data_IF_736129346991
#
_entry.id   IF_736129346991
#
_cell.length_a   1.000
_cell.length_b   1.000
_cell.length_c   1.000
_cell.angle_alpha   90.00
_cell.angle_beta   90.00
_cell.angle_gamma   90.00
#
_symmetry.space_group_name_H-M   'P 1'
#
loop_
_entity.id
_entity.type
_entity.pdbx_description
1 polymer ?
#
# COMPACT_ATOMS: atom_id res chain seq x y z
N UNK A 1 -32.08 -0.48 13.98
CA UNK A 1 -31.49 -0.10 12.79
C UNK A 1 -30.54 -1.48 12.66
N UNK A 2 -30.38 -2.42 11.53
CA UNK A 2 -29.02 -3.42 11.19
C UNK A 2 -27.80 -2.39 11.01
N UNK A 3 -26.70 -2.24 12.36
CA UNK A 3 -25.55 -2.54 11.96
C UNK A 3 -24.49 -0.72 11.20
N UNK A 4 -24.60 0.06 11.43
CA UNK A 4 -24.11 0.91 10.69
C UNK A 4 -22.18 0.68 10.75
N UNK A 5 -22.01 0.13 12.12
CA UNK A 5 -20.29 -0.62 12.14
C UNK A 5 -20.32 -2.00 11.53
N UNK A 6 -21.40 -2.59 11.17
CA UNK A 6 -21.27 -4.13 10.39
C UNK A 6 -21.03 -3.63 9.10
N UNK A 7 -21.73 -2.38 8.40
CA UNK A 7 -21.62 -1.83 6.88
C UNK A 7 -20.70 -1.57 7.09
N UNK A 8 -19.81 -0.90 7.65
CA UNK A 8 -18.76 -0.54 8.11
C UNK A 8 -17.49 -1.43 7.52
N UNK A 9 -17.42 -2.54 8.14
CA UNK A 9 -16.82 -3.88 8.53
C UNK A 9 -16.75 -4.24 6.75
N UNK A 10 -18.23 -4.45 6.12
CA UNK A 10 -18.40 -5.02 4.93
C UNK A 10 -17.74 -4.08 4.31
N UNK A 11 -18.09 -2.89 4.09
CA UNK A 11 -17.23 -2.14 3.33
C UNK A 11 -15.89 -2.07 3.04
N UNK A 12 -14.72 -2.34 4.13
CA UNK A 12 -13.44 -2.39 4.29
C UNK A 12 -13.22 -3.55 3.86
N UNK A 13 -13.81 -4.77 4.03
CA UNK A 13 -13.87 -5.87 3.07
C UNK A 13 -13.84 -5.55 1.35
N UNK A 14 -14.68 -4.94 1.32
CA UNK A 14 -15.19 -5.23 -0.03
C UNK A 14 -13.25 -4.11 -0.61
N UNK A 15 -13.48 -3.13 -0.18
CA UNK A 15 -11.96 -2.49 -0.23
C UNK A 15 -11.09 -3.18 -0.37
N UNK A 16 -10.62 -3.75 0.46
CA UNK A 16 -9.76 -5.00 0.62
C UNK A 16 -9.37 -6.03 -0.07
N UNK A 17 -10.33 -6.56 -0.99
CA UNK A 17 -10.67 -7.05 -1.68
C UNK A 17 -10.68 -6.99 -3.22
N UNK A 18 -11.31 -5.61 -3.42
CA UNK A 18 -10.95 -5.03 -4.42
C UNK A 18 -9.48 -4.59 -4.65
N UNK A 19 -9.16 -3.86 -4.09
CA UNK A 19 -7.63 -3.64 -3.75
C UNK A 19 -6.86 -4.53 -4.35
N UNK A 20 -6.83 -6.04 -3.69
CA UNK A 20 -5.71 -7.00 -4.34
C UNK A 20 -6.21 -7.52 -5.39
N UNK A 21 -7.48 -7.47 -5.89
CA UNK A 21 -7.59 -7.81 -7.55
C UNK A 21 -6.80 -6.80 -8.58
N UNK A 22 -7.39 -5.64 -8.05
CA UNK A 22 -7.25 -4.39 -8.82
C UNK A 22 -5.20 -4.85 -9.19
N UNK A 23 -4.61 -5.00 -7.83
CA UNK A 23 -2.99 -5.21 -7.83
C UNK A 23 -2.93 -6.50 -9.07
N UNK A 24 -3.32 -7.55 -8.86
CA UNK A 24 -3.24 -8.99 -9.41
C UNK A 24 -3.80 -8.65 -11.06
N UNK A 25 -4.66 -7.45 -11.22
CA UNK A 25 -4.86 -7.26 -12.49
C UNK A 25 -3.84 -6.56 -13.40
N UNK A 26 -2.83 -5.52 -12.44
CA UNK A 26 -1.99 -4.14 -12.37
C UNK A 26 -2.91 -3.27 -13.15
N UNK A 27 -4.10 -3.04 -12.61
CA UNK A 27 -5.18 -1.44 -12.53
C UNK A 27 -5.07 -0.63 -11.80
N UNK A 28 -3.61 -0.35 -11.32
CA UNK A 28 -2.79 0.33 -10.59
C UNK A 28 -3.83 1.60 -10.40
N UNK A 29 -4.55 2.33 -11.08
CA UNK A 29 -5.84 3.69 -10.64
C UNK A 29 -6.54 3.21 -10.17
N UNK A 30 -7.07 2.28 -10.23
CA UNK A 30 -8.44 1.33 -9.58
C UNK A 30 -7.71 0.98 -7.95
N UNK A 31 -6.41 0.15 -8.10
CA UNK A 31 -5.82 -0.35 -6.84
C UNK A 31 -5.79 1.60 -6.13
N UNK A 32 -5.13 2.42 -6.18
CA UNK A 32 -5.03 3.81 -5.69
C UNK A 32 -6.54 3.97 -4.82
N UNK A 33 -7.42 3.92 -5.80
CA UNK A 33 -9.15 4.44 -5.40
C UNK A 33 -9.92 3.40 -3.91
N UNK A 34 -9.37 2.16 -4.41
CA UNK A 34 -9.40 1.18 -3.62
C UNK A 34 -8.54 1.69 -1.80
N UNK A 35 -7.35 1.87 -2.33
CA UNK A 35 -6.49 1.82 -1.04
C UNK A 35 -7.06 2.89 -0.36
N UNK A 36 -7.64 4.29 -0.76
CA UNK A 36 -7.66 5.95 -0.42
C UNK A 36 -9.17 5.46 0.39
N UNK A 37 -9.83 4.43 -0.22
CA UNK A 37 -11.39 4.35 0.42
C UNK A 37 -11.31 3.49 1.92
N UNK A 38 -10.05 2.35 1.63
CA UNK A 38 -9.96 1.83 2.74
C UNK A 38 -9.40 2.75 4.06
N UNK A 39 -8.85 3.58 3.95
CA UNK A 39 -7.96 4.56 4.46
C UNK A 39 -9.00 5.08 5.41
N UNK A 40 -10.01 5.83 4.32
CA UNK A 40 -11.07 6.41 4.93
C UNK A 40 -12.02 5.80 5.60
N UNK A 41 -12.43 4.89 5.34
CA UNK A 41 -13.07 3.64 6.57
C UNK A 41 -12.05 3.20 8.01
N UNK A 42 -11.19 3.07 7.86
CA UNK A 42 -9.95 3.35 8.57
C UNK A 42 -10.16 4.59 9.82
N UNK A 43 -10.52 5.71 9.30
CA UNK A 43 -10.97 7.05 10.23
C UNK A 43 -9.29 7.29 10.72
N UNK A 44 -9.15 8.10 11.79
CA UNK A 44 -8.73 8.72 12.37
C UNK A 44 -7.23 7.41 13.64
N UNK A 45 -7.93 6.51 14.44
CA UNK A 45 -7.56 5.32 14.84
C UNK A 45 -6.44 4.30 14.08
N UNK A 46 -5.61 4.75 13.18
CA UNK A 46 -5.27 3.77 12.63
C UNK A 46 -4.03 3.18 13.20
N UNK A 47 -3.51 2.13 13.46
CA UNK A 47 -2.50 1.31 14.23
C UNK A 47 -1.23 1.99 13.33
N UNK A 48 -0.01 1.83 13.74
CA UNK A 48 1.18 2.28 13.19
C UNK A 48 1.65 0.95 11.64
N UNK A 49 1.42 -0.06 12.11
CA UNK A 49 1.31 -1.23 11.27
C UNK A 49 0.51 -1.36 10.00
N UNK A 50 -0.22 -0.51 10.27
CA UNK A 50 -1.31 -0.58 9.43
C UNK A 50 -0.81 0.87 7.89
N UNK A 51 -0.40 1.49 8.53
CA UNK A 51 0.32 2.83 7.90
C UNK A 51 1.36 2.24 7.54
N UNK A 52 2.11 1.09 7.54
CA UNK A 52 3.31 0.95 6.87
C UNK A 52 3.12 -0.01 5.66
N UNK A 53 1.37 -0.93 6.30
CA UNK A 53 1.36 -1.55 5.09
C UNK A 53 0.73 -1.05 3.88
N UNK A 54 -0.39 0.17 4.37
CA UNK A 54 -0.63 1.35 3.10
C UNK A 54 0.47 1.76 2.02
N UNK A 55 1.85 2.01 3.13
CA UNK A 55 2.93 2.75 1.90
C UNK A 55 3.78 1.16 1.41
N UNK A 56 3.07 0.10 2.13
CA UNK A 56 3.84 -1.28 1.18
C UNK A 56 2.92 -1.42 0.16
N UNK A 57 1.32 -0.79 -0.01
CA UNK A 57 0.38 -0.55 -1.60
C UNK A 57 0.91 0.45 -1.76
N UNK A 58 1.08 1.43 -1.50
CA UNK A 58 1.59 3.42 -2.08
C UNK A 58 2.59 2.71 -2.82
N UNK A 59 3.83 1.96 -2.60
CA UNK A 59 4.73 1.29 -3.67
C UNK A 59 4.49 0.71 -4.51
N UNK A 60 4.01 -0.08 -4.34
CA UNK A 60 3.61 -1.25 -5.81
C UNK A 60 2.93 -0.60 -6.77
N UNK A 61 2.03 0.09 -6.24
CA UNK A 61 1.31 1.17 -6.99
C UNK A 61 1.72 2.32 -7.73
N UNK A 62 2.89 2.53 -7.53
CA UNK A 62 3.50 3.61 -7.79
C UNK A 62 4.76 3.22 -8.99
N UNK A 63 5.00 2.16 -8.24
CA UNK A 63 5.98 1.42 -9.24
C UNK A 63 5.72 1.24 -10.17
N UNK A 64 4.05 0.41 -10.33
CA UNK A 64 3.26 0.25 -11.68
C UNK A 64 2.69 1.23 -12.13
N UNK A 65 3.07 2.33 -11.93
CA UNK A 65 2.76 3.58 -12.47
C UNK A 65 3.99 4.42 -13.32
N UNK A 66 5.09 3.69 -12.52
CA UNK A 66 6.36 4.52 -13.16
C UNK A 66 6.62 5.41 -12.59
N UNK A 67 5.81 5.91 -11.28
CA UNK A 67 5.94 6.72 -10.51
C UNK A 67 7.17 6.54 -9.38
N UNK A 68 8.76 6.63 -9.82
CA UNK A 68 9.80 5.78 -8.69
C UNK A 68 10.22 6.66 -7.78
N UNK A 69 10.22 7.85 -7.75
CA UNK A 69 10.86 8.98 -6.55
C UNK A 69 9.53 8.73 -5.57
N UNK A 70 8.06 8.68 -6.23
CA UNK A 70 7.07 8.69 -4.67
C UNK A 70 6.90 7.33 -4.28
N UNK A 71 7.45 6.02 -5.08
CA UNK A 71 7.60 4.69 -4.48
C UNK A 71 9.06 4.83 -3.64
N UNK A 72 9.71 5.46 -3.83
CA UNK A 72 10.86 5.05 -3.13
C UNK A 72 10.93 5.80 -2.05
N UNK A 73 10.14 7.05 -1.56
CA UNK A 73 9.47 7.67 -0.31
C UNK A 73 8.96 6.76 0.45
N UNK A 74 7.42 6.01 -0.11
CA UNK A 74 6.68 5.45 0.72
C UNK A 74 7.73 3.96 0.93
N UNK A 75 8.66 3.21 0.39
CA UNK A 75 9.83 2.22 1.02
C UNK A 75 10.39 2.61 1.74
N UNK A 76 11.08 3.92 2.08
CA UNK A 76 11.81 4.62 2.77
C UNK A 76 11.08 4.71 4.23
N UNK A 77 9.98 5.02 4.03
CA UNK A 77 8.86 4.64 5.59
C UNK A 77 8.38 3.43 5.74
N UNK A 78 8.51 2.36 4.78
CA UNK A 78 7.96 1.23 5.57
C UNK A 78 9.40 0.97 5.65
N UNK A 79 10.64 0.99 5.64
CA UNK A 79 11.91 -0.04 6.07
C UNK A 79 12.47 1.27 7.27
N UNK A 80 12.14 2.50 7.92
CA UNK A 80 12.25 3.25 8.61
C UNK A 80 11.23 3.09 10.02
N UNK A 81 9.92 2.57 9.73
CA UNK A 81 8.60 2.39 10.46
C UNK A 81 8.27 0.58 11.30
N UNK A 82 8.92 -0.05 9.53
CA UNK A 82 7.81 -1.36 9.84
C UNK A 82 8.36 -2.21 10.80
N UNK A 83 9.71 -1.89 11.37
CA UNK A 83 10.70 -2.73 12.60
C UNK A 83 10.55 -4.29 12.20
N UNK A 84 10.50 -5.51 12.61
CA UNK A 84 10.80 -6.65 12.12
C UNK A 84 9.24 -7.72 11.32
N UNK A 85 8.67 -6.21 11.17
CA UNK A 85 7.25 -6.75 9.62
C UNK A 85 7.83 -7.69 8.53
N UNK A 86 7.62 -8.53 7.99
CA UNK A 86 7.65 -9.06 6.78
C UNK A 86 7.46 -8.45 5.23
N UNK A 87 6.98 -6.85 5.37
CA UNK A 87 7.14 -5.77 4.08
C UNK A 87 8.25 -5.38 4.00
N UNK A 88 9.40 -5.15 5.34
CA UNK A 88 10.12 -4.19 5.77
C UNK A 88 11.56 -5.15 4.30
N UNK A 89 11.39 -6.70 4.37
CA UNK A 89 12.54 -7.46 4.18
C UNK A 89 11.93 -7.31 2.44
N UNK A 90 11.11 -6.96 1.97
CA UNK A 90 10.95 -6.79 0.95
C UNK A 90 10.98 -5.23 0.35
N UNK A 91 10.14 -4.67 1.20
CA UNK A 91 11.10 -2.98 0.73
C UNK A 91 12.66 -2.89 0.12
N UNK A 92 12.89 -3.15 1.19
CA UNK A 92 14.66 -3.21 1.10
C UNK A 92 15.30 -4.27 -0.37
N UNK A 93 14.28 -5.10 -0.78
CA UNK A 93 14.81 -6.27 -1.61
C UNK A 93 14.49 -4.75 -3.11
N UNK A 94 13.59 -4.21 -3.03
CA UNK A 94 12.76 -3.47 -4.20
C UNK A 94 13.54 -2.15 -3.82
N UNK A 95 14.04 -1.52 -3.09
CA UNK A 95 15.04 -0.65 -3.00
C UNK A 95 16.43 -0.90 -3.67
N UNK A 96 16.82 -2.06 -3.46
CA UNK A 96 17.89 -2.38 -4.09
C UNK A 96 18.51 -2.47 -5.51
N UNK A 97 17.05 -3.23 -6.06
CA UNK A 97 16.86 -3.65 -7.36
C UNK A 97 16.74 -1.68 -8.12
N UNK A 98 15.84 -0.82 -7.34
CA UNK A 98 15.67 -0.10 -8.08
C UNK A 98 17.50 1.46 -8.01
N UNK A 99 17.79 1.08 -7.24
CA UNK A 99 19.50 1.76 -7.23
C UNK A 99 20.06 0.98 -8.33
N UNK A 100 20.48 -0.31 -8.90
CA UNK A 100 20.79 -1.17 -9.65
C UNK A 100 20.38 -0.69 -10.96
N UNK A 101 19.17 -0.64 -11.03
CA UNK A 101 18.71 -0.23 -12.24
C UNK A 101 18.93 1.10 -12.95
N UNK A 102 19.01 2.49 -11.82
CA UNK A 102 19.77 3.90 -11.94
C UNK A 102 21.12 3.52 -12.38
N UNK A 103 21.88 2.66 -12.07
CA UNK A 103 23.26 2.71 -12.35
C UNK A 103 23.42 2.37 -13.42
N UNK A 104 22.76 2.11 -14.28
CA UNK A 104 22.67 1.24 -15.86
C UNK A 104 22.17 2.34 -16.53
N UNK A 105 21.48 3.62 -15.93
CA UNK A 105 20.89 4.89 -17.24
C UNK A 105 21.61 5.84 -17.16
#
# INVERSE_FOLDING_TARGET
MKGKREQRYFEMLCAGNNLTRALENQDYLAAFGFLCKRMELNGNTVRPWMKVNCAMKEAQIYLGLGEKESARLCLDYVVAKGGRMRCVQEAEQILAGMENASSLS
#
